data_IF_803430060250
#
_entry.id   IF_803430060250
#
_cell.length_a   1.000
_cell.length_b   1.000
_cell.length_c   1.000
_cell.angle_alpha   90.00
_cell.angle_beta   90.00
_cell.angle_gamma   90.00
#
_symmetry.space_group_name_H-M   'P 1'
#
loop_
_entity.id
_entity.type
_entity.pdbx_description
1 polymer ?
2 polymer ?
3 water ?
#
# COMPACT_ATOMS: atom_id res chain seq x y z
N UNK A 19 -15.86 37.75 -11.54
CA UNK A 19 -15.76 38.31 -12.88
C UNK A 19 -16.01 37.23 -13.93
N UNK A 20 -15.78 37.59 -15.19
CA UNK A 20 -15.89 36.67 -16.33
C UNK A 20 -17.34 36.40 -16.79
N UNK A 21 -17.63 35.16 -17.21
CA UNK A 21 -18.92 34.85 -17.84
C UNK A 21 -19.65 33.57 -17.32
N UNK A 22 -20.28 32.81 -18.22
CA UNK A 22 -21.14 31.67 -17.85
C UNK A 22 -21.18 30.54 -18.91
N UNK A 23 -22.21 29.68 -18.97
CA UNK A 23 -22.15 28.74 -20.08
C UNK A 23 -21.03 27.68 -19.83
N UNK A 24 -20.68 26.86 -20.84
CA UNK A 24 -20.07 25.57 -20.52
C UNK A 24 -18.76 25.71 -19.77
N UNK A 25 -18.41 24.71 -18.96
CA UNK A 25 -17.10 24.73 -18.29
C UNK A 25 -15.99 24.48 -19.31
N UNK A 26 -14.76 24.84 -18.97
CA UNK A 26 -13.65 24.48 -19.83
C UNK A 26 -13.25 23.06 -19.48
N UNK A 27 -12.95 22.27 -20.50
CA UNK A 27 -12.59 20.88 -20.27
C UNK A 27 -11.08 20.72 -20.32
N UNK A 28 -10.60 19.70 -19.62
CA UNK A 28 -9.16 19.44 -19.54
C UNK A 28 -8.76 18.01 -19.86
N UNK A 29 -7.75 17.89 -20.71
CA UNK A 29 -7.14 16.61 -21.05
C UNK A 29 -6.14 16.20 -20.00
N UNK A 30 -6.25 14.96 -19.54
CA UNK A 30 -5.22 14.38 -18.70
C UNK A 30 -4.22 13.58 -19.55
N UNK A 31 -2.98 14.03 -19.53
CA UNK A 31 -1.92 13.46 -20.35
C UNK A 31 -0.92 12.65 -19.53
N UNK A 32 -0.56 11.47 -20.03
CA UNK A 32 0.56 10.74 -19.45
C UNK A 32 1.78 10.98 -20.34
N UNK A 33 2.92 11.31 -19.74
CA UNK A 33 4.15 11.44 -20.50
C UNK A 33 5.08 10.24 -20.34
N UNK A 34 5.78 9.89 -21.41
CA UNK A 34 6.72 8.78 -21.38
C UNK A 34 8.00 9.09 -20.63
N UNK A 35 8.55 8.08 -19.97
CA UNK A 35 9.89 8.18 -19.44
C UNK A 35 10.57 6.80 -19.56
N UNK A 36 11.88 6.76 -19.41
CA UNK A 36 12.60 5.51 -19.62
C UNK A 36 12.67 4.61 -18.41
N UNK A 37 12.12 5.05 -17.29
CA UNK A 37 12.38 4.35 -16.04
C UNK A 37 11.18 3.76 -15.34
N UNK A 38 10.01 4.38 -15.49
CA UNK A 38 8.80 3.78 -14.96
C UNK A 38 8.53 2.42 -15.64
N UNK A 39 8.32 1.36 -14.84
CA UNK A 39 7.96 0.07 -15.45
C UNK A 39 6.62 0.13 -16.19
N UNK A 40 6.57 -0.53 -17.33
CA UNK A 40 5.32 -0.65 -18.07
C UNK A 40 4.18 -1.20 -17.21
N UNK A 41 4.46 -2.25 -16.45
CA UNK A 41 3.48 -2.86 -15.54
C UNK A 41 2.87 -1.78 -14.63
N UNK A 42 3.72 -0.87 -14.17
CA UNK A 42 3.26 0.17 -13.27
C UNK A 42 2.28 1.11 -13.96
N UNK A 43 2.67 1.63 -15.12
CA UNK A 43 1.78 2.50 -15.88
C UNK A 43 0.42 1.80 -16.11
N UNK A 44 0.43 0.53 -16.50
CA UNK A 44 -0.82 -0.20 -16.69
C UNK A 44 -1.68 -0.12 -15.44
N UNK A 45 -1.06 -0.34 -14.29
CA UNK A 45 -1.74 -0.31 -13.00
C UNK A 45 -2.39 1.06 -12.76
N UNK A 46 -1.61 2.12 -12.95
CA UNK A 46 -2.12 3.48 -12.89
C UNK A 46 -3.39 3.66 -13.73
N UNK A 47 -3.38 3.14 -14.95
CA UNK A 47 -4.51 3.38 -15.83
C UNK A 47 -5.79 2.71 -15.37
N UNK A 48 -5.68 1.47 -14.88
CA UNK A 48 -6.80 0.77 -14.23
C UNK A 48 -7.24 1.45 -12.95
N UNK A 49 -6.28 1.67 -12.06
CA UNK A 49 -6.55 2.29 -10.76
C UNK A 49 -7.22 3.68 -10.82
N UNK A 50 -6.71 4.58 -11.66
CA UNK A 50 -7.15 5.97 -11.64
C UNK A 50 -8.06 6.42 -12.82
N UNK A 51 -8.21 5.58 -13.85
CA UNK A 51 -9.02 5.94 -15.01
C UNK A 51 -10.00 4.83 -15.42
N UNK A 52 -10.12 3.78 -14.62
CA UNK A 52 -11.10 2.73 -14.88
C UNK A 52 -10.92 2.00 -16.20
N UNK A 53 -9.69 1.92 -16.69
CA UNK A 53 -9.43 1.12 -17.87
C UNK A 53 -9.31 -0.32 -17.48
N UNK A 54 -9.84 -1.23 -18.30
CA UNK A 54 -9.51 -2.65 -18.13
C UNK A 54 -8.06 -2.87 -18.59
N UNK A 55 -7.54 -4.08 -18.40
CA UNK A 55 -6.13 -4.32 -18.66
C UNK A 55 -5.81 -4.13 -20.14
N UNK A 56 -6.65 -4.69 -20.99
CA UNK A 56 -6.48 -4.59 -22.44
C UNK A 56 -6.31 -3.15 -22.94
N UNK A 57 -7.30 -2.30 -22.68
CA UNK A 57 -7.22 -0.91 -23.02
C UNK A 57 -6.05 -0.22 -22.31
N UNK A 58 -5.85 -0.52 -21.02
CA UNK A 58 -4.76 0.10 -20.26
C UNK A 58 -3.43 -0.15 -20.93
N UNK A 59 -3.19 -1.41 -21.32
CA UNK A 59 -1.93 -1.78 -21.94
C UNK A 59 -1.74 -1.06 -23.26
N UNK A 60 -2.79 -0.99 -24.06
CA UNK A 60 -2.69 -0.34 -25.36
C UNK A 60 -2.36 1.14 -25.17
N UNK A 61 -2.96 1.74 -24.15
CA UNK A 61 -2.77 3.17 -23.89
C UNK A 61 -1.35 3.42 -23.37
N UNK A 62 -0.90 2.54 -22.48
CA UNK A 62 0.48 2.61 -22.01
C UNK A 62 1.40 2.58 -23.23
N UNK A 63 1.09 1.69 -24.17
CA UNK A 63 1.94 1.57 -25.34
C UNK A 63 1.89 2.81 -26.23
N UNK A 64 0.72 3.43 -26.35
CA UNK A 64 0.59 4.69 -27.08
C UNK A 64 1.53 5.75 -26.51
N UNK A 65 1.54 5.85 -25.18
CA UNK A 65 2.46 6.73 -24.45
C UNK A 65 3.91 6.32 -24.75
N UNK A 66 4.22 5.04 -24.50
CA UNK A 66 5.54 4.50 -24.68
C UNK A 66 6.10 4.79 -26.07
N UNK A 67 5.29 4.61 -27.11
CA UNK A 67 5.80 4.69 -28.47
C UNK A 67 5.68 6.10 -29.02
N UNK A 68 4.68 6.84 -28.56
CA UNK A 68 4.46 8.21 -29.06
C UNK A 68 5.02 9.32 -28.16
N UNK A 69 5.29 9.00 -26.90
CA UNK A 69 5.97 9.95 -26.04
C UNK A 69 4.99 10.62 -25.10
N UNK A 70 3.71 10.61 -25.48
CA UNK A 70 2.64 11.12 -24.62
C UNK A 70 1.32 10.62 -25.18
N UNK A 71 0.30 10.52 -24.32
CA UNK A 71 -1.04 10.16 -24.77
C UNK A 71 -2.09 10.74 -23.84
N UNK A 72 -3.29 10.95 -24.38
CA UNK A 72 -4.42 11.41 -23.59
C UNK A 72 -5.11 10.26 -22.84
N UNK A 73 -5.17 10.33 -21.52
CA UNK A 73 -5.79 9.28 -20.73
C UNK A 73 -7.28 9.46 -20.57
N UNK A 74 -7.72 10.71 -20.69
CA UNK A 74 -9.10 11.09 -20.43
C UNK A 74 -9.25 12.59 -20.57
N UNK A 75 -10.50 13.04 -20.67
CA UNK A 75 -10.83 14.45 -20.70
C UNK A 75 -11.95 14.66 -19.72
N UNK A 76 -11.79 15.68 -18.88
CA UNK A 76 -12.63 15.83 -17.71
C UNK A 76 -12.88 17.30 -17.43
N UNK A 77 -13.82 17.60 -16.55
CA UNK A 77 -13.92 18.97 -16.05
C UNK A 77 -12.66 19.29 -15.24
N UNK A 78 -12.35 20.56 -15.09
CA UNK A 78 -11.11 20.98 -14.46
C UNK A 78 -10.87 20.29 -13.13
N UNK A 79 -11.86 20.31 -12.25
CA UNK A 79 -11.69 19.71 -10.92
C UNK A 79 -11.40 18.22 -10.98
N UNK A 80 -12.19 17.47 -11.74
CA UNK A 80 -11.96 16.03 -11.87
C UNK A 80 -10.53 15.79 -12.43
N UNK A 81 -10.17 16.50 -13.50
CA UNK A 81 -8.85 16.38 -14.13
C UNK A 81 -7.72 16.62 -13.15
N UNK A 82 -7.88 17.62 -12.30
CA UNK A 82 -6.80 17.94 -11.37
C UNK A 82 -6.59 16.95 -10.27
N UNK A 83 -7.69 16.34 -9.85
CA UNK A 83 -7.63 15.31 -8.87
C UNK A 83 -6.94 14.08 -9.44
N UNK A 84 -7.31 13.68 -10.65
CA UNK A 84 -6.63 12.58 -11.33
C UNK A 84 -5.12 12.83 -11.38
N UNK A 85 -4.74 13.99 -11.91
CA UNK A 85 -3.33 14.32 -12.09
C UNK A 85 -2.61 14.30 -10.76
N UNK A 86 -3.20 14.93 -9.75
CA UNK A 86 -2.58 14.97 -8.44
C UNK A 86 -2.45 13.55 -7.92
N UNK A 87 -3.51 12.76 -8.05
CA UNK A 87 -3.47 11.41 -7.48
C UNK A 87 -2.44 10.57 -8.23
N UNK A 88 -2.44 10.67 -9.55
CA UNK A 88 -1.51 9.87 -10.35
C UNK A 88 -0.06 10.17 -9.97
N UNK A 89 0.28 11.45 -9.87
CA UNK A 89 1.65 11.82 -9.55
C UNK A 89 2.04 11.44 -8.13
N UNK A 90 1.14 11.64 -7.18
CA UNK A 90 1.43 11.19 -5.83
C UNK A 90 1.65 9.68 -5.80
N UNK A 91 0.82 8.95 -6.53
CA UNK A 91 0.94 7.50 -6.49
C UNK A 91 2.28 7.08 -7.11
N UNK A 92 2.71 7.81 -8.13
CA UNK A 92 3.98 7.46 -8.75
C UNK A 92 5.15 7.68 -7.80
N UNK A 93 5.21 8.85 -7.15
CA UNK A 93 6.34 9.17 -6.27
C UNK A 93 6.45 8.23 -5.08
N UNK A 94 5.30 7.92 -4.49
CA UNK A 94 5.22 7.03 -3.35
C UNK A 94 5.75 5.66 -3.71
N UNK A 95 5.82 5.40 -5.01
CA UNK A 95 6.29 4.13 -5.48
C UNK A 95 7.63 4.32 -6.18
N UNK A 96 8.27 5.45 -5.88
CA UNK A 96 9.59 5.76 -6.43
C UNK A 96 9.63 5.59 -7.95
N UNK A 97 8.66 6.16 -8.66
CA UNK A 97 8.75 6.25 -10.13
C UNK A 97 8.66 7.71 -10.61
N UNK A 98 9.38 8.06 -11.69
CA UNK A 98 9.32 9.44 -12.17
C UNK A 98 8.08 9.74 -13.03
N UNK A 99 7.14 8.79 -13.11
CA UNK A 99 6.01 8.91 -14.04
C UNK A 99 5.28 10.25 -13.90
N UNK A 100 5.16 10.95 -15.03
CA UNK A 100 4.59 12.28 -15.04
C UNK A 100 3.22 12.35 -15.70
N UNK A 101 2.26 12.84 -14.93
CA UNK A 101 0.93 13.08 -15.41
C UNK A 101 0.69 14.58 -15.37
N UNK A 102 0.09 15.13 -16.42
CA UNK A 102 -0.06 16.58 -16.56
C UNK A 102 -1.43 16.93 -17.16
N UNK A 103 -1.85 18.18 -17.07
CA UNK A 103 -3.08 18.54 -17.75
C UNK A 103 -2.95 19.56 -18.89
N UNK A 104 -3.92 19.51 -19.78
CA UNK A 104 -3.95 20.37 -20.94
C UNK A 104 -5.39 20.80 -21.11
N UNK A 105 -5.61 22.09 -21.35
CA UNK A 105 -6.96 22.56 -21.64
C UNK A 105 -7.37 21.95 -22.98
N UNK A 106 -8.54 21.34 -23.02
CA UNK A 106 -9.02 20.66 -24.23
C UNK A 106 -9.47 21.66 -25.28
N UNK B 1 8.59 3.82 -21.66
CA UNK B 1 8.75 3.10 -20.40
C UNK B 1 9.63 1.88 -20.50
N UNK B 2 9.86 1.25 -19.36
CA UNK B 2 10.79 0.12 -19.30
C UNK B 2 10.00 -1.17 -19.02
N UNK B 3 10.25 -2.19 -19.84
CA UNK B 3 9.63 -3.50 -19.61
C UNK B 3 10.58 -4.32 -18.75
N UNK B 4 10.04 -5.36 -18.14
CA UNK B 4 10.87 -6.26 -17.37
C UNK B 4 10.67 -7.67 -17.92
N UNK B 5 10.18 -7.73 -19.16
CA UNK B 5 9.74 -8.98 -19.76
C UNK B 5 8.62 -9.63 -18.96
N UNK B 6 7.39 -9.53 -19.47
CA UNK B 6 6.24 -10.13 -18.79
C UNK B 6 5.50 -11.24 -19.58
N UNK B 7 4.80 -10.92 -20.67
CA UNK B 7 4.79 -9.63 -21.38
C UNK B 7 4.13 -9.94 -22.71
N UNK B 8 3.12 -9.19 -23.14
CA UNK B 8 2.54 -8.05 -22.44
C UNK B 8 1.02 -8.20 -22.54
N UNK B 9 0.58 -9.08 -23.43
CA UNK B 9 -0.85 -9.27 -23.75
C UNK B 9 -1.47 -8.00 -24.34
N UNK B 10 -0.74 -7.39 -25.27
CA UNK B 10 -1.14 -6.19 -26.02
C UNK B 10 0.06 -5.33 -26.41
N UNK C 4 -17.55 46.03 11.96
CA UNK C 4 -16.25 45.38 11.90
C UNK C 4 -15.84 44.81 13.26
N UNK C 5 -14.99 43.78 13.24
CA UNK C 5 -14.39 43.21 14.45
C UNK C 5 -15.28 42.38 15.40
N UNK C 6 -16.55 42.22 15.05
CA UNK C 6 -17.47 41.44 15.88
C UNK C 6 -18.50 40.62 15.09
N UNK C 7 -18.36 39.30 15.13
CA UNK C 7 -19.47 38.41 14.81
C UNK C 7 -19.53 37.29 15.87
N UNK C 8 -20.67 36.61 16.07
CA UNK C 8 -21.93 36.69 15.29
C UNK C 8 -21.98 35.66 14.14
N UNK C 9 -23.19 35.35 13.69
CA UNK C 9 -23.39 34.23 12.79
C UNK C 9 -23.06 32.97 13.57
N UNK C 10 -23.91 32.63 14.52
CA UNK C 10 -23.56 31.59 15.46
C UNK C 10 -23.60 30.25 14.74
N UNK C 11 -22.92 29.25 15.30
CA UNK C 11 -22.71 27.96 14.63
C UNK C 11 -23.96 27.10 14.73
N UNK C 12 -24.09 26.15 13.81
CA UNK C 12 -25.07 25.06 13.92
C UNK C 12 -24.76 23.96 12.92
N UNK C 13 -24.73 22.69 13.33
CA UNK C 13 -24.82 22.19 14.71
C UNK C 13 -24.78 20.66 14.65
N UNK C 14 -23.66 20.13 14.15
CA UNK C 14 -23.54 18.73 13.76
C UNK C 14 -22.20 18.19 14.26
N UNK C 15 -21.98 16.86 14.39
CA UNK C 15 -22.96 15.74 14.36
C UNK C 15 -22.66 14.42 13.56
N UNK C 16 -21.60 14.25 12.77
CA UNK C 16 -20.30 14.93 12.74
C UNK C 16 -19.40 14.54 13.93
N UNK C 17 -19.80 14.85 15.15
CA UNK C 17 -19.10 14.25 16.28
C UNK C 17 -19.19 12.76 16.02
N UNK C 18 -20.32 12.36 15.44
CA UNK C 18 -20.55 10.96 15.11
C UNK C 18 -19.42 10.37 14.26
N UNK C 19 -18.95 11.14 13.29
CA UNK C 19 -17.92 10.68 12.37
C UNK C 19 -16.56 10.57 13.05
N UNK C 20 -16.39 11.24 14.19
CA UNK C 20 -15.18 11.10 15.00
C UNK C 20 -15.29 9.86 15.86
N UNK C 21 -16.49 9.70 16.42
CA UNK C 21 -16.73 8.80 17.52
C UNK C 21 -16.61 7.38 17.05
N UNK C 22 -16.79 7.17 15.76
CA UNK C 22 -16.88 5.82 15.25
C UNK C 22 -15.80 5.39 14.26
N UNK C 23 -14.75 6.17 13.95
CA UNK C 23 -14.09 5.62 12.79
C UNK C 23 -12.98 4.61 13.08
N UNK C 24 -12.65 3.78 12.08
CA UNK C 24 -12.05 2.48 12.38
C UNK C 24 -10.75 2.62 13.14
N UNK C 25 -10.40 1.63 13.96
CA UNK C 25 -9.09 1.64 14.62
C UNK C 25 -7.99 1.36 13.60
N UNK C 26 -6.76 1.74 13.92
CA UNK C 26 -5.65 1.38 13.05
C UNK C 26 -5.26 -0.05 13.39
N UNK C 27 -4.97 -0.84 12.37
CA UNK C 27 -4.61 -2.22 12.59
C UNK C 27 -3.10 -2.40 12.52
N UNK C 28 -2.61 -3.42 13.23
CA UNK C 28 -1.17 -3.67 13.32
C UNK C 28 -0.76 -5.11 13.00
N UNK C 29 0.19 -5.23 12.09
CA UNK C 29 0.82 -6.50 11.78
C UNK C 29 1.84 -6.89 12.84
N UNK C 30 1.76 -8.14 13.28
CA UNK C 30 2.78 -8.71 14.15
C UNK C 30 3.78 -9.51 13.31
N UNK C 31 5.03 -9.06 13.33
CA UNK C 31 6.08 -9.63 12.49
C UNK C 31 7.08 -10.42 13.32
N UNK C 32 7.42 -11.62 12.87
CA UNK C 32 8.53 -12.36 13.42
C UNK C 32 9.75 -12.16 12.51
N UNK C 33 10.90 -11.87 13.10
CA UNK C 33 12.11 -11.71 12.29
C UNK C 33 13.02 -12.92 12.45
N UNK C 34 13.71 -13.29 11.38
CA UNK C 34 14.65 -14.40 11.43
C UNK C 34 15.94 -14.04 12.16
N UNK C 35 16.53 -15.05 12.78
CA UNK C 35 17.88 -14.96 13.32
C UNK C 35 18.55 -16.34 13.21
N UNK C 36 19.85 -16.39 13.41
CA UNK C 36 20.56 -17.63 13.15
C UNK C 36 20.63 -18.52 14.38
N UNK C 37 20.12 -18.04 15.50
CA UNK C 37 20.38 -18.75 16.77
C UNK C 37 19.17 -19.34 17.50
N UNK C 38 18.00 -18.72 17.35
CA UNK C 38 16.79 -19.32 17.90
C UNK C 38 16.51 -20.65 17.21
N UNK C 39 16.33 -21.73 17.99
CA UNK C 39 15.96 -23.02 17.39
C UNK C 39 14.63 -22.94 16.65
N UNK C 40 14.55 -23.65 15.53
CA UNK C 40 13.31 -23.76 14.79
C UNK C 40 12.16 -24.29 15.64
N UNK C 41 12.42 -25.34 16.40
CA UNK C 41 11.44 -25.93 17.32
C UNK C 41 10.85 -24.85 18.22
N UNK C 42 11.70 -23.93 18.69
CA UNK C 42 11.24 -22.91 19.61
C UNK C 42 10.28 -21.95 18.91
N UNK C 43 10.65 -21.49 17.70
CA UNK C 43 9.78 -20.60 16.95
C UNK C 43 8.40 -21.26 16.77
N UNK C 44 8.39 -22.54 16.39
CA UNK C 44 7.14 -23.27 16.23
C UNK C 44 6.30 -23.23 17.52
N UNK C 45 6.95 -23.45 18.65
CA UNK C 45 6.28 -23.36 19.93
C UNK C 45 5.63 -21.98 20.15
N UNK C 46 6.42 -20.93 19.96
CA UNK C 46 5.91 -19.56 20.03
C UNK C 46 4.62 -19.39 19.20
N UNK C 47 4.63 -19.86 17.96
CA UNK C 47 3.49 -19.65 17.09
C UNK C 47 2.22 -20.34 17.59
N UNK C 48 2.37 -21.57 18.09
CA UNK C 48 1.23 -22.27 18.71
C UNK C 48 0.80 -21.58 20.00
N UNK C 49 1.77 -21.32 20.85
CA UNK C 49 1.50 -20.75 22.16
C UNK C 49 0.83 -19.37 22.11
N UNK C 50 1.31 -18.49 21.23
CA UNK C 50 0.88 -17.09 21.25
C UNK C 50 -0.04 -16.66 20.10
N UNK C 51 -0.17 -17.49 19.07
CA UNK C 51 -1.00 -17.13 17.93
C UNK C 51 -2.01 -18.22 17.53
N UNK C 52 -2.13 -19.27 18.34
CA UNK C 52 -3.11 -20.33 18.09
C UNK C 52 -2.94 -21.08 16.77
N UNK C 53 -1.72 -21.18 16.28
CA UNK C 53 -1.46 -21.97 15.09
C UNK C 53 -1.35 -23.42 15.52
N UNK C 54 -1.90 -24.34 14.71
CA UNK C 54 -1.54 -25.75 14.87
C UNK C 54 -0.09 -25.95 14.40
N UNK C 55 0.43 -27.14 14.61
CA UNK C 55 1.83 -27.39 14.31
C UNK C 55 2.14 -27.23 12.82
N UNK C 56 1.30 -27.84 12.00
CA UNK C 56 1.41 -27.72 10.54
C UNK C 56 1.58 -26.26 10.05
N UNK C 57 0.62 -25.41 10.38
CA UNK C 57 0.69 -24.02 9.98
C UNK C 57 1.89 -23.34 10.64
N UNK C 58 2.10 -23.61 11.92
CA UNK C 58 3.19 -22.99 12.66
C UNK C 58 4.53 -23.29 11.98
N UNK C 59 4.76 -24.55 11.63
CA UNK C 59 6.01 -24.92 10.97
C UNK C 59 6.18 -24.23 9.63
N UNK C 60 5.09 -24.13 8.88
CA UNK C 60 5.18 -23.48 7.58
C UNK C 60 5.53 -22.01 7.74
N UNK C 61 4.94 -21.38 8.75
CA UNK C 61 5.16 -19.97 9.02
C UNK C 61 6.57 -19.72 9.54
N UNK C 62 7.00 -20.56 10.47
CA UNK C 62 8.41 -20.54 10.87
C UNK C 62 9.30 -20.57 9.63
N UNK C 63 9.00 -21.47 8.69
CA UNK C 63 9.85 -21.59 7.51
C UNK C 63 9.82 -20.36 6.62
N UNK C 64 8.64 -19.73 6.51
CA UNK C 64 8.51 -18.46 5.79
C UNK C 64 9.47 -17.44 6.37
N UNK C 65 9.49 -17.32 7.69
CA UNK C 65 10.40 -16.42 8.37
C UNK C 65 11.85 -16.85 8.08
N UNK C 66 12.14 -18.11 8.34
CA UNK C 66 13.47 -18.67 8.16
C UNK C 66 14.04 -18.40 6.77
N UNK C 67 13.22 -18.61 5.74
CA UNK C 67 13.70 -18.51 4.37
C UNK C 67 13.59 -17.12 3.80
N UNK C 68 12.65 -16.33 4.31
CA UNK C 68 12.40 -14.99 3.76
C UNK C 68 12.95 -13.89 4.65
N UNK C 69 13.20 -14.21 5.91
CA UNK C 69 13.89 -13.27 6.76
C UNK C 69 12.94 -12.59 7.72
N UNK C 70 11.65 -12.61 7.38
CA UNK C 70 10.59 -12.07 8.23
C UNK C 70 9.28 -12.56 7.66
N UNK C 71 8.28 -12.67 8.53
CA UNK C 71 6.92 -12.97 8.07
C UNK C 71 5.87 -12.35 9.00
N UNK C 72 4.65 -12.21 8.49
CA UNK C 72 3.53 -11.72 9.29
C UNK C 72 2.85 -12.85 10.03
N UNK C 73 2.79 -12.78 11.36
CA UNK C 73 2.18 -13.83 12.16
C UNK C 73 0.68 -13.63 12.32
N UNK C 74 0.26 -12.38 12.22
CA UNK C 74 -1.11 -12.01 12.47
C UNK C 74 -1.26 -10.51 12.32
N UNK C 75 -2.50 -10.06 12.18
CA UNK C 75 -2.84 -8.64 12.16
C UNK C 75 -3.96 -8.41 13.15
N UNK C 76 -3.80 -7.39 13.99
CA UNK C 76 -4.63 -7.25 15.17
C UNK C 76 -4.86 -5.77 15.44
N UNK C 77 -5.78 -5.47 16.35
CA UNK C 77 -5.88 -4.10 16.84
C UNK C 77 -4.64 -3.78 17.68
N UNK C 78 -4.33 -2.50 17.81
CA UNK C 78 -3.08 -2.08 18.45
C UNK C 78 -2.84 -2.77 19.78
N UNK C 79 -3.84 -2.76 20.66
CA UNK C 79 -3.64 -3.35 21.99
C UNK C 79 -3.37 -4.85 21.94
N UNK C 80 -4.13 -5.59 21.14
CA UNK C 80 -3.90 -7.03 21.02
C UNK C 80 -2.48 -7.29 20.47
N UNK C 81 -2.13 -6.57 19.39
CA UNK C 81 -0.83 -6.72 18.75
C UNK C 81 0.31 -6.44 19.73
N UNK C 82 0.11 -5.47 20.62
CA UNK C 82 1.21 -5.11 21.50
C UNK C 82 1.43 -6.07 22.63
N UNK C 83 0.34 -6.67 23.06
CA UNK C 83 0.40 -7.75 24.01
C UNK C 83 1.11 -8.98 23.44
N UNK C 84 0.74 -9.38 22.23
CA UNK C 84 1.41 -10.48 21.54
C UNK C 84 2.92 -10.23 21.46
N UNK C 85 3.29 -9.06 20.95
CA UNK C 85 4.69 -8.72 20.76
C UNK C 85 5.43 -8.72 22.07
N UNK C 86 4.82 -8.13 23.09
CA UNK C 86 5.44 -8.09 24.40
C UNK C 86 5.61 -9.50 24.95
N UNK C 87 4.55 -10.30 24.86
CA UNK C 87 4.58 -11.66 25.38
C UNK C 87 5.60 -12.51 24.62
N UNK C 88 5.65 -12.34 23.30
CA UNK C 88 6.54 -13.15 22.49
C UNK C 88 7.98 -12.87 22.87
N UNK C 89 8.34 -11.60 22.95
CA UNK C 89 9.70 -11.23 23.25
C UNK C 89 10.09 -11.64 24.68
N UNK C 90 9.17 -11.48 25.63
CA UNK C 90 9.46 -11.90 27.00
C UNK C 90 9.68 -13.41 27.06
N UNK C 91 8.87 -14.14 26.33
CA UNK C 91 8.99 -15.57 26.34
C UNK C 91 10.33 -15.99 25.71
N UNK C 92 10.78 -15.26 24.71
CA UNK C 92 12.02 -15.62 24.07
C UNK C 92 13.20 -15.39 25.01
N UNK C 93 13.24 -14.24 25.70
CA UNK C 93 14.39 -13.90 26.57
C UNK C 93 14.51 -14.83 27.75
N UNK C 94 13.37 -15.15 28.34
CA UNK C 94 13.29 -16.04 29.48
C UNK C 94 13.81 -17.40 29.12
N UNK C 95 13.88 -17.66 27.82
CA UNK C 95 14.37 -18.94 27.34
C UNK C 95 15.71 -18.77 26.65
N UNK C 96 16.35 -17.63 26.92
CA UNK C 96 17.66 -17.32 26.35
C UNK C 96 17.71 -17.47 24.82
N UNK C 97 16.75 -16.90 24.11
CA UNK C 97 16.83 -16.82 22.64
C UNK C 97 16.70 -15.37 22.18
N UNK C 98 17.39 -15.01 21.09
CA UNK C 98 17.34 -13.62 20.61
C UNK C 98 16.11 -13.34 19.75
N UNK C 99 15.19 -14.31 19.65
CA UNK C 99 14.04 -14.18 18.75
C UNK C 99 13.33 -12.84 18.87
N UNK C 100 13.20 -12.15 17.75
CA UNK C 100 12.62 -10.82 17.75
C UNK C 100 11.25 -10.75 17.10
N UNK C 101 10.28 -10.29 17.89
CA UNK C 101 8.93 -10.02 17.42
C UNK C 101 8.66 -8.51 17.45
N UNK C 102 8.02 -7.97 16.42
CA UNK C 102 7.92 -6.52 16.27
C UNK C 102 6.57 -6.16 15.66
N UNK C 103 6.16 -4.89 15.74
CA UNK C 103 4.91 -4.55 15.07
C UNK C 103 5.03 -3.53 13.96
N UNK C 104 4.06 -3.59 13.07
CA UNK C 104 4.03 -2.73 11.91
C UNK C 104 2.59 -2.29 11.73
N UNK C 105 2.38 -1.01 11.49
CA UNK C 105 1.03 -0.55 11.20
C UNK C 105 0.59 -1.17 9.86
N UNK C 106 -0.57 -1.80 9.85
CA UNK C 106 -1.06 -2.48 8.65
C UNK C 106 -1.50 -1.49 7.59
N UNK D 1 16.60 -19.40 11.18
CA UNK D 1 16.79 -19.98 12.49
C UNK D 1 17.70 -21.20 12.35
N UNK D 2 17.82 -22.01 13.38
CA UNK D 2 18.65 -23.22 13.27
C UNK D 2 17.93 -24.44 13.80
N UNK D 3 18.20 -25.60 13.20
CA UNK D 3 17.66 -26.86 13.74
C UNK D 3 18.70 -27.59 14.57
N UNK D 4 18.33 -28.74 15.13
CA UNK D 4 19.21 -29.39 16.11
C UNK D 4 20.10 -30.59 15.70
N UNK D 5 19.81 -31.30 14.60
CA UNK D 5 18.77 -30.98 13.65
C UNK D 5 19.39 -30.44 12.37
N UNK D 6 19.26 -31.14 11.24
CA UNK D 6 18.64 -32.47 11.15
C UNK D 6 17.36 -32.69 11.96
#
# INVERSE_FOLDING_TARGET
>A
MGKTNDWLDFDQLAEEKVRDALKPPSMYKVILVNDDYTPMEFVIDVLQKFFSYDVERATQLMLAVHYQGKAICGVFTAEVAETKVAMVNKYARENEHPLLCTLEKAF
>B
FRSKGEELFT
>C
MGKTNDWLDFDQLAEEKVRDALKPPSMYKVILVNDDYTPMEFVIDVLQKFFSYDVERATQLMLAVHYQGKAICGVFTAEVAETKVAMVNKYARENEHPLLCTLEKAF
>D
FRSKGEELFT
#
